data_IF_231057117168
#
_entry.id   IF_231057117168
#
_cell.length_a   1.000
_cell.length_b   1.000
_cell.length_c   1.000
_cell.angle_alpha   90.00
_cell.angle_beta   90.00
_cell.angle_gamma   90.00
#
_symmetry.space_group_name_H-M   'P 1'
#
loop_
_entity.id
_entity.type
_entity.pdbx_description
1 polymer ?
#
# COMPACT_ATOMS: atom_id res chain seq x y z
N UNK A 1 19.78 2.91 16.88
CA UNK A 1 19.67 1.41 16.29
C UNK A 1 18.39 1.94 14.87
N UNK A 2 18.71 1.36 14.09
CA UNK A 2 18.01 1.29 12.45
C UNK A 2 16.92 -0.05 12.61
N UNK A 3 15.69 0.16 12.51
CA UNK A 3 14.67 -0.02 12.61
C UNK A 3 13.97 -0.58 11.35
N UNK A 4 13.73 -1.69 10.97
CA UNK A 4 12.99 -1.60 9.80
C UNK A 4 11.46 -2.17 10.08
N UNK A 5 10.14 -1.41 9.81
CA UNK A 5 9.36 -2.07 9.51
C UNK A 5 8.50 -2.15 8.49
N UNK A 6 8.13 -3.76 8.56
CA UNK A 6 7.66 -4.43 7.45
C UNK A 6 6.62 -5.07 7.84
N UNK A 7 5.17 -4.27 7.27
CA UNK A 7 4.03 -4.76 7.56
C UNK A 7 3.28 -4.94 6.71
N UNK A 8 2.39 -5.82 6.21
CA UNK A 8 1.16 -5.92 6.19
C UNK A 8 0.06 -5.28 6.32
N UNK A 9 -1.22 -5.25 5.78
CA UNK A 9 -2.39 -4.37 5.87
C UNK A 9 -2.67 -5.11 7.30
N UNK A 10 -3.90 -4.23 8.09
CA UNK A 10 -4.43 -4.80 9.16
C UNK A 10 -6.07 -4.94 8.78
N UNK A 11 -6.26 -6.24 7.86
CA UNK A 11 -7.60 -5.70 6.98
C UNK A 11 -8.90 -5.01 7.88
N UNK A 12 -9.50 -4.54 7.38
CA UNK A 12 -10.82 -3.65 7.68
C UNK A 12 -10.22 -2.64 8.40
N UNK A 13 -8.79 -2.35 8.70
CA UNK A 13 -8.52 -1.19 9.96
C UNK A 13 -7.57 -0.47 9.81
N UNK A 14 -6.09 -0.59 9.77
CA UNK A 14 -5.35 -0.03 9.06
C UNK A 14 -4.44 -0.29 7.58
N UNK A 15 -4.06 0.04 7.04
CA UNK A 15 -3.60 -0.02 5.58
C UNK A 15 -2.16 -0.29 6.29
N UNK A 16 -0.89 -1.17 5.49
CA UNK A 16 0.48 -1.23 5.38
C UNK A 16 1.39 -0.04 6.24
N UNK A 17 1.05 0.94 5.65
CA UNK A 17 1.72 2.29 5.96
C UNK A 17 1.15 2.94 7.06
N UNK A 18 -0.18 3.37 7.61
CA UNK A 18 -1.01 3.61 8.57
C UNK A 18 0.05 3.14 9.83
N UNK A 19 0.34 1.87 9.38
CA UNK A 19 0.68 0.83 10.72
C UNK A 19 1.74 1.15 10.71
N UNK A 20 2.91 1.46 9.76
CA UNK A 20 4.18 1.02 10.00
C UNK A 20 4.29 3.23 10.57
N UNK A 21 3.58 3.86 9.99
CA UNK A 21 3.88 5.00 10.45
C UNK A 21 3.42 5.43 11.91
N UNK A 22 2.03 4.75 12.47
CA UNK A 22 2.09 4.71 14.06
C UNK A 22 3.37 4.48 14.90
N UNK A 23 3.84 3.04 14.27
CA UNK A 23 4.82 2.54 15.09
C UNK A 23 6.03 3.27 14.97
N UNK A 24 5.97 3.97 13.76
CA UNK A 24 7.80 5.13 13.75
C UNK A 24 7.22 6.14 14.97
N UNK A 25 5.71 6.79 14.83
CA UNK A 25 6.10 7.71 15.55
C UNK A 25 6.08 7.46 17.46
N UNK A 26 5.34 5.81 17.28
CA UNK A 26 6.02 5.36 18.95
C UNK A 26 7.58 5.04 19.14
N UNK A 27 7.67 4.78 18.18
CA UNK A 27 9.55 4.55 18.51
C UNK A 27 10.27 5.68 18.67
N UNK A 28 9.86 7.46 18.18
CA UNK A 28 9.84 8.08 18.16
C UNK A 28 11.40 8.44 17.58
N UNK A 29 12.37 9.85 17.76
CA UNK A 29 13.47 9.89 17.03
C UNK A 29 15.01 9.87 17.65
N UNK A 30 15.05 9.11 18.38
CA UNK A 30 16.35 8.37 18.72
C UNK A 30 16.64 7.06 18.12
N UNK A 31 15.88 6.62 16.89
CA UNK A 31 15.94 5.51 16.39
C UNK A 31 15.64 5.87 14.63
N UNK A 32 16.52 5.41 13.67
CA UNK A 32 16.48 5.19 12.41
C UNK A 32 15.60 4.34 12.18
N UNK A 33 14.20 4.70 11.67
CA UNK A 33 12.88 3.93 11.53
C UNK A 33 12.53 3.94 9.60
N UNK A 34 12.89 2.83 9.13
CA UNK A 34 12.62 2.73 7.59
C UNK A 34 11.63 2.15 7.85
N UNK A 35 10.24 2.15 6.32
CA UNK A 35 9.80 2.19 6.37
C UNK A 35 9.12 1.29 4.49
N UNK A 36 9.28 0.10 4.83
CA UNK A 36 8.85 -1.05 3.61
C UNK A 36 7.64 -1.76 3.64
N UNK A 37 6.49 -1.56 3.23
CA UNK A 37 5.27 -1.90 2.82
C UNK A 37 4.72 -3.30 2.55
N UNK A 38 4.90 -4.18 3.15
CA UNK A 38 4.64 -5.74 2.55
C UNK A 38 2.90 -5.60 2.11
N UNK A 39 2.40 -6.40 1.00
CA UNK A 39 1.41 -6.83 0.93
C UNK A 39 1.37 -8.29 -0.14
N UNK A 40 0.64 -9.43 0.32
CA UNK A 40 0.49 -10.46 -0.39
C UNK A 40 -0.35 -10.76 -1.63
N UNK A 41 -0.70 -9.90 -2.10
CA UNK A 41 -1.32 -9.88 -3.69
C UNK A 41 -3.15 -9.24 -3.41
N UNK A 42 -3.43 -9.64 -2.10
CA UNK A 42 -4.47 -9.44 -1.57
C UNK A 42 -4.96 -7.97 -1.71
N UNK A 43 -5.92 -7.83 -0.85
CA UNK A 43 -6.21 -5.96 -0.50
C UNK A 43 -5.40 -5.42 0.13
N UNK A 44 -4.93 -3.81 -0.41
CA UNK A 44 -3.47 -3.61 -0.25
C UNK A 44 -2.48 -3.44 -1.12
N UNK A 45 -2.04 -4.50 -1.65
CA UNK A 45 -1.27 -4.31 -2.75
C UNK A 45 -1.14 -3.21 -3.99
N UNK A 46 -1.64 -2.99 -4.34
CA UNK A 46 -1.41 -1.66 -5.41
C UNK A 46 -1.34 -0.99 -4.49
N UNK A 47 -2.06 0.24 -3.22
CA UNK A 47 -1.23 0.73 -2.67
C UNK A 47 0.15 0.92 -2.07
N UNK A 48 0.54 -0.35 -1.22
CA UNK A 48 2.19 -0.83 -0.76
C UNK A 48 2.98 -0.94 -2.03
N UNK A 49 2.62 -1.53 -3.28
CA UNK A 49 3.52 -1.44 -4.14
C UNK A 49 3.68 0.14 -5.29
N UNK A 50 2.54 0.76 -5.15
CA UNK A 50 2.55 2.23 -5.70
C UNK A 50 3.77 2.61 -4.38
N UNK A 51 3.79 2.82 -3.29
CA UNK A 51 4.72 3.31 -2.80
C UNK A 51 6.28 3.12 -2.80
N UNK A 52 6.14 1.68 -3.01
CA UNK A 52 7.74 1.04 -3.06
C UNK A 52 8.36 1.33 -4.26
N UNK A 53 7.32 1.74 -5.75
CA UNK A 53 7.61 1.67 -6.84
C UNK A 53 7.52 3.11 -7.39
N UNK A 54 7.30 4.03 -6.42
CA UNK A 54 7.05 5.62 -7.43
C UNK A 54 5.39 5.07 -7.99
N UNK A 55 4.58 4.62 -8.40
CA UNK A 55 3.44 4.38 -9.17
C UNK A 55 2.35 5.50 -8.72
N UNK A 56 1.89 5.93 -9.81
CA UNK A 56 1.09 6.72 -9.61
C UNK A 56 -0.60 5.96 -9.66
N UNK A 57 -1.49 6.27 -8.80
CA UNK A 57 -2.36 5.36 -8.57
C UNK A 57 -3.52 5.82 -9.75
N UNK A 58 -4.21 5.04 -10.09
CA UNK A 58 -5.87 5.62 -10.63
C UNK A 58 -6.76 4.64 -10.22
N UNK A 59 -7.74 5.67 -10.93
CA UNK A 59 -9.16 5.13 -10.23
C UNK A 59 -10.44 4.39 -11.75
N UNK A 60 -10.65 3.57 -11.90
CA UNK A 60 -11.74 3.91 -13.05
C UNK A 60 -12.58 3.05 -12.71
N UNK A 61 -13.31 3.34 -13.08
CA UNK A 61 -15.28 2.38 -13.01
C UNK A 61 -15.12 0.87 -14.09
N UNK A 62 -15.61 0.00 -13.04
CA UNK A 62 -15.24 -1.22 -13.61
C UNK A 62 -16.70 -2.16 -13.57
N UNK A 63 -16.91 -3.47 -13.62
CA UNK A 63 -18.02 -4.29 -13.46
C UNK A 63 -17.35 -4.51 -12.04
N UNK A 64 -18.09 -5.08 -11.13
CA UNK A 64 -18.03 -5.48 -9.66
C UNK A 64 -18.71 -6.97 -9.90
N UNK A 65 -18.39 -7.76 -9.14
CA UNK A 65 -18.50 -8.99 -9.01
C UNK A 65 -20.13 -9.14 -8.71
N UNK A 66 -20.65 -8.39 -8.13
CA UNK A 66 -22.73 -8.59 -8.29
C UNK A 66 -22.99 -7.76 -9.59
N UNK A 67 -22.17 -7.56 -10.77
CA UNK A 67 -22.77 -7.17 -12.13
C UNK A 67 -23.10 -5.27 -12.27
N UNK A 68 -22.45 -4.61 -10.97
CA UNK A 68 -23.05 -3.58 -10.20
C UNK A 68 -21.25 -2.71 -10.92
N UNK A 69 -21.85 -1.07 -11.66
CA UNK A 69 -20.16 -1.08 -11.68
C UNK A 69 -19.49 -0.46 -10.11
N UNK A 70 -18.16 -0.44 -9.83
CA UNK A 70 -17.57 0.05 -8.91
C UNK A 70 -16.57 1.11 -9.75
N UNK A 71 -15.61 1.82 -8.81
CA UNK A 71 -14.23 2.15 -8.88
C UNK A 71 -13.80 1.32 -8.79
N UNK A 72 -12.43 1.00 -9.03
CA UNK A 72 -11.31 0.19 -8.85
C UNK A 72 -10.08 0.78 -9.52
N UNK A 73 -9.04 0.68 -8.66
CA UNK A 73 -7.59 1.32 -8.29
C UNK A 73 -6.90 0.14 -8.89
N UNK A 74 -5.58 1.06 -9.67
CA UNK A 74 -4.09 0.37 -10.33
C UNK A 74 -3.25 1.12 -10.25
N UNK A 75 -2.05 0.99 -9.91
CA UNK A 75 -1.29 1.34 -10.27
C UNK A 75 -0.16 1.64 -11.83
N UNK A 76 0.51 2.95 -12.04
CA UNK A 76 1.10 3.14 -13.00
C UNK A 76 2.54 3.28 -13.26
N UNK A 77 3.48 2.43 -13.03
CA UNK A 77 4.39 3.17 -13.01
C UNK A 77 4.93 3.82 -14.51
N UNK A 78 6.66 4.75 -14.37
CA UNK A 78 6.82 5.65 -15.44
C UNK A 78 7.27 4.32 -17.08
N UNK A 79 7.56 3.33 -16.37
CA UNK A 79 8.00 2.53 -17.24
C UNK A 79 6.76 1.81 -17.84
N UNK A 80 5.43 2.08 -17.61
CA UNK A 80 4.31 1.18 -17.79
C UNK A 80 3.59 0.09 -17.61
N UNK A 81 4.39 -0.39 -16.27
CA UNK A 81 4.59 -1.11 -15.71
C UNK A 81 2.62 -0.98 -14.54
N UNK A 82 1.95 -2.13 -15.43
CA UNK A 82 0.77 -2.06 -14.51
C UNK A 82 0.63 -2.66 -12.67
N UNK A 83 -0.04 -2.38 -12.09
CA UNK A 83 -0.05 -3.16 -10.80
C UNK A 83 -1.86 -3.19 -10.53
N UNK A 84 -2.08 -4.32 -10.35
CA UNK A 84 -3.53 -5.09 -10.13
C UNK A 84 -3.61 -5.93 -9.19
N UNK A 85 -4.48 -5.49 -8.08
CA UNK A 85 -4.84 -6.53 -7.06
C UNK A 85 -6.34 -7.34 -7.21
#
# INVERSE_FOLDING_TARGET
MKIVCALDSFKGSLTSLQAANAIKEGIGKNHEVIIKPLADGGEGTVDALCECMHAKKRTIPVTGPFLEKVNAAYGMTEDNTAIIE
#
